data_IF_967724226286
#
_entry.id   IF_967724226286
#
_cell.length_a   1.000
_cell.length_b   1.000
_cell.length_c   1.000
_cell.angle_alpha   90.00
_cell.angle_beta   90.00
_cell.angle_gamma   90.00
#
_symmetry.space_group_name_H-M   'P 1'
#
loop_
_entity.id
_entity.type
_entity.pdbx_description
1 polymer ?
#
# COMPACT_ATOMS: atom_id res chain seq x y z
N UNK A 1 10.71 0.52 -4.08
CA UNK A 1 9.06 0.40 -4.88
C UNK A 1 9.13 1.18 -6.12
N UNK A 2 8.78 2.15 -6.06
CA UNK A 2 8.35 2.56 -7.17
C UNK A 2 8.70 2.45 -8.81
N UNK A 3 10.54 2.70 -8.23
CA UNK A 3 11.24 2.25 -9.37
C UNK A 3 11.29 0.73 -10.06
N UNK A 4 10.92 0.17 -8.99
CA UNK A 4 10.73 -1.46 -8.93
C UNK A 4 9.70 -2.10 -9.69
N UNK A 5 8.63 -1.39 -9.23
CA UNK A 5 6.98 -1.19 -10.17
C UNK A 5 7.33 -0.79 -11.62
N UNK A 6 8.02 -0.02 -12.20
CA UNK A 6 7.97 1.12 -13.21
C UNK A 6 8.80 0.04 -13.72
N UNK A 7 9.98 -0.60 -13.12
CA UNK A 7 10.37 -1.78 -14.00
C UNK A 7 9.89 -3.22 -14.54
N UNK A 8 9.41 -3.43 -13.46
CA UNK A 8 8.16 -4.63 -13.55
C UNK A 8 7.35 -4.30 -15.01
N UNK A 9 6.85 -2.87 -14.87
CA UNK A 9 5.91 -2.66 -16.20
C UNK A 9 6.53 -2.66 -17.73
N UNK A 10 7.80 -2.94 -17.28
CA UNK A 10 8.47 -2.32 -18.93
C UNK A 10 7.83 -3.63 -19.79
N UNK A 11 7.17 -4.75 -19.18
CA UNK A 11 6.65 -5.66 -19.72
C UNK A 11 5.91 -5.05 -21.22
N UNK A 12 4.94 -4.69 -19.69
CA UNK A 12 3.45 -4.23 -20.44
C UNK A 12 3.67 -3.22 -21.22
N UNK A 13 4.35 -2.24 -21.02
CA UNK A 13 4.58 -0.95 -22.13
C UNK A 13 5.42 -1.39 -23.56
N UNK A 14 5.95 -2.76 -23.33
CA UNK A 14 6.58 -3.34 -24.77
C UNK A 14 5.23 -3.88 -25.62
N UNK A 15 4.06 -4.28 -24.74
CA UNK A 15 2.97 -5.39 -25.21
C UNK A 15 1.81 -4.53 -25.64
N UNK A 16 1.96 -3.06 -25.80
CA UNK A 16 0.85 -2.21 -25.63
C UNK A 16 1.38 -0.88 -26.15
N UNK A 17 0.44 -0.46 -27.17
CA UNK A 17 0.50 0.34 -28.04
C UNK A 17 0.77 1.75 -27.30
N UNK A 18 -0.83 2.26 -26.88
CA UNK A 18 -0.59 3.65 -26.03
C UNK A 18 -1.91 3.26 -24.60
N UNK A 19 -1.95 3.30 -23.61
CA UNK A 19 -2.66 3.68 -22.77
C UNK A 19 -2.59 3.65 -20.81
N UNK A 20 -3.36 4.14 -20.48
CA UNK A 20 -3.30 4.53 -18.83
C UNK A 20 -3.04 3.32 -18.06
N UNK A 21 -2.25 3.04 -17.38
CA UNK A 21 -2.28 1.50 -16.22
C UNK A 21 -2.57 2.57 -15.06
N UNK A 22 -3.73 2.12 -14.49
CA UNK A 22 -4.28 2.05 -13.09
C UNK A 22 -3.96 0.95 -12.39
N UNK A 23 -3.18 1.26 -11.36
CA UNK A 23 -2.61 0.38 -10.43
C UNK A 23 -2.65 0.87 -8.76
N UNK A 24 -2.62 -0.21 -7.97
CA UNK A 24 -2.36 0.73 -6.32
C UNK A 24 -0.59 0.56 -6.49
N UNK A 25 -0.49 1.93 -5.28
CA UNK A 25 0.83 2.11 -4.94
C UNK A 25 1.56 1.06 -3.91
N UNK A 26 0.78 0.19 -3.47
CA UNK A 26 1.47 -0.75 -2.39
C UNK A 26 1.54 -2.12 -2.81
N UNK A 27 1.40 -2.32 -4.01
CA UNK A 27 1.63 -3.41 -4.68
C UNK A 27 2.79 -3.75 -5.40
N UNK A 28 3.31 -4.71 -6.07
CA UNK A 28 4.41 -5.23 -6.95
C UNK A 28 4.05 -6.32 -7.92
N UNK A 29 3.91 -6.19 -9.02
CA UNK A 29 3.87 -7.09 -9.79
C UNK A 29 5.12 -7.64 -10.38
N UNK A 30 5.67 -9.12 -10.45
CA UNK A 30 6.10 -9.69 -10.87
C UNK A 30 6.10 -10.38 -12.54
N UNK A 31 6.83 -10.23 -13.14
CA UNK A 31 6.47 -10.61 -15.00
C UNK A 31 7.70 -11.14 -15.06
N UNK A 32 7.64 -12.67 -14.59
CA UNK A 32 8.92 -13.60 -15.27
C UNK A 32 9.35 -13.72 -17.14
N UNK A 33 10.53 -13.05 -16.49
CA UNK A 33 11.09 -12.81 -18.01
C UNK A 33 10.94 -13.79 -19.28
N UNK A 34 10.92 -15.05 -18.77
CA UNK A 34 10.76 -15.82 -19.83
C UNK A 34 9.18 -16.15 -20.27
N UNK A 35 8.45 -15.41 -19.49
CA UNK A 35 6.60 -15.33 -20.39
C UNK A 35 6.93 -14.00 -21.49
N UNK A 36 6.23 -14.47 -22.50
CA UNK A 36 6.11 -13.29 -23.71
C UNK A 36 4.42 -12.83 -23.52
N UNK A 37 4.19 -11.41 -23.07
CA UNK A 37 2.56 -10.88 -22.58
C UNK A 37 2.34 -11.08 -24.21
N UNK A 38 1.40 -11.08 -24.48
CA UNK A 38 0.29 -11.15 -25.35
C UNK A 38 -0.62 -10.63 -25.29
N UNK A 39 -1.61 -9.47 -25.74
CA UNK A 39 -2.38 -8.72 -25.25
C UNK A 39 -3.30 -8.04 -26.97
N UNK A 40 -3.67 -8.11 -27.01
CA UNK A 40 -5.09 -8.33 -27.96
C UNK A 40 -5.26 -6.66 -28.39
N UNK A 41 -4.41 -6.33 -29.30
CA UNK A 41 -4.44 -4.72 -29.38
C UNK A 41 -5.99 -4.10 -30.14
N UNK A 42 -6.50 -4.84 -30.47
CA UNK A 42 -8.35 -4.64 -30.59
C UNK A 42 -9.46 -4.39 -29.05
N UNK A 43 -8.73 -4.70 -27.88
CA UNK A 43 -9.16 -4.71 -26.69
C UNK A 43 -9.13 -3.07 -25.82
N UNK A 44 -10.16 -2.50 -25.65
CA UNK A 44 -10.21 -0.92 -24.86
C UNK A 44 -9.91 -1.29 -23.37
N UNK A 45 -9.56 -2.29 -22.85
CA UNK A 45 -9.67 -2.49 -21.42
C UNK A 45 -9.14 -4.09 -21.57
N UNK A 46 -7.60 -3.95 -20.60
CA UNK A 46 -6.93 -5.12 -20.60
C UNK A 46 -7.09 -4.93 -19.02
N UNK A 47 -7.53 -6.52 -18.33
CA UNK A 47 -7.15 -6.39 -17.14
C UNK A 47 -6.32 -7.53 -16.53
N UNK A 48 -5.38 -7.09 -15.37
CA UNK A 48 -4.59 -8.23 -15.09
C UNK A 48 -5.14 -8.91 -13.43
N UNK A 49 -5.11 -10.53 -13.82
CA UNK A 49 -5.10 -11.07 -12.40
C UNK A 49 -4.01 -12.25 -12.12
N UNK A 50 -4.26 -12.46 -10.89
CA UNK A 50 -3.41 -13.79 -10.52
C UNK A 50 -3.90 -14.39 -9.73
N UNK A 51 -3.65 -15.66 -10.11
CA UNK A 51 -4.04 -16.91 -8.73
C UNK A 51 -3.54 -16.76 -7.60
N UNK A 52 -5.41 -16.51 -6.90
CA UNK A 52 -4.54 -16.14 -5.42
C UNK A 52 -5.60 -17.52 -4.61
N UNK A 53 -5.33 -17.52 -3.22
CA UNK A 53 -6.16 -18.58 -2.60
C UNK A 53 -7.63 -18.12 -2.46
N UNK A 54 -8.62 -18.42 -1.75
CA UNK A 54 -9.53 -18.43 -1.44
C UNK A 54 -9.53 -16.65 -0.24
N UNK A 55 -9.24 -17.32 0.64
CA UNK A 55 -8.62 -16.49 1.86
C UNK A 55 -8.28 -14.77 1.11
N UNK A 56 -7.74 -15.04 0.27
CA UNK A 56 -7.02 -13.70 -0.47
C UNK A 56 -8.14 -12.87 -1.17
N UNK A 57 -9.07 -13.82 -2.13
CA UNK A 57 -10.26 -13.39 -2.82
C UNK A 57 -10.97 -12.74 -1.39
N UNK A 58 -11.44 -13.08 -0.37
CA UNK A 58 -12.36 -12.45 0.06
C UNK A 58 -11.83 -11.02 0.40
N UNK A 59 -10.52 -10.74 0.17
CA UNK A 59 -9.94 -9.48 0.40
C UNK A 59 -9.91 -8.48 -0.68
N UNK A 60 -9.83 -9.09 -1.82
CA UNK A 60 -9.64 -8.65 -3.30
C UNK A 60 -10.81 -8.46 -4.37
N UNK A 61 -11.16 -8.09 -4.96
CA UNK A 61 -11.73 -8.49 -6.19
C UNK A 61 -11.31 -9.36 -7.36
N UNK A 62 -12.70 -10.47 -7.53
CA UNK A 62 -12.74 -11.36 -8.53
C UNK A 62 -13.06 -11.54 -9.81
N UNK A 63 -12.08 -11.61 -10.76
CA UNK A 63 -12.53 -11.95 -11.62
C UNK A 63 -13.30 -13.15 -11.51
N UNK A 64 -14.99 -12.92 -12.59
CA UNK A 64 -15.43 -14.35 -13.00
C UNK A 64 -15.01 -14.86 -14.33
N UNK A 65 -14.55 -15.88 -15.09
CA UNK A 65 -14.37 -15.70 -16.47
C UNK A 65 -15.09 -17.35 -16.99
N UNK A 66 -15.66 -17.29 -17.99
CA UNK A 66 -16.31 -18.03 -18.48
C UNK A 66 -15.50 -18.89 -19.34
N UNK A 67 -16.52 -20.26 -19.36
CA UNK A 67 -15.55 -21.22 -20.47
C UNK A 67 -14.37 -20.89 -21.55
N UNK A 68 -14.92 -19.80 -22.15
CA UNK A 68 -13.93 -18.93 -23.51
C UNK A 68 -13.11 -18.44 -22.43
N UNK A 69 -12.90 -18.08 -21.67
CA UNK A 69 -11.87 -17.16 -20.36
C UNK A 69 -11.82 -15.82 -20.86
N UNK A 70 -13.48 -15.75 -21.08
CA UNK A 70 -13.78 -14.10 -21.40
C UNK A 70 -14.64 -13.71 -19.72
N UNK A 71 -14.39 -12.56 -19.66
CA UNK A 71 -14.81 -11.85 -18.63
C UNK A 71 -16.30 -11.91 -18.39
N UNK A 72 -16.87 -12.76 -17.33
CA UNK A 72 -18.18 -12.77 -17.13
C UNK A 72 -18.68 -11.79 -15.88
N UNK A 73 -17.94 -11.47 -14.94
CA UNK A 73 -18.34 -10.49 -14.10
C UNK A 73 -16.99 -10.40 -13.13
N UNK A 74 -17.16 -9.16 -12.39
CA UNK A 74 -16.01 -8.69 -11.68
C UNK A 74 -16.95 -8.63 -9.95
N UNK A 75 -16.54 -9.91 -9.24
CA UNK A 75 -16.47 -9.51 -7.68
C UNK A 75 -15.82 -8.60 -7.05
N UNK A 76 -16.44 -7.65 -6.04
CA UNK A 76 -15.53 -6.99 -4.96
C UNK A 76 -15.83 -7.71 -3.31
N UNK A 77 -14.65 -8.38 -2.99
CA UNK A 77 -14.48 -8.60 -1.50
C UNK A 77 -15.32 -9.95 -1.53
N UNK A 78 -15.71 -10.57 -2.09
CA UNK A 78 -16.80 -11.57 -2.06
C UNK A 78 -16.58 -12.61 -1.19
N UNK A 79 -18.06 -13.06 -0.59
CA UNK A 79 -17.27 -14.49 0.39
C UNK A 79 -16.82 -15.49 -0.18
N UNK A 80 -16.83 -16.51 0.40
CA UNK A 80 -16.52 -17.99 0.34
C UNK A 80 -17.15 -18.43 -0.73
N UNK A 81 -18.77 -18.70 -0.19
CA UNK A 81 -20.31 -18.82 -0.69
C UNK A 81 -20.71 -18.26 -2.12
N UNK A 82 -20.37 -16.93 -2.09
CA UNK A 82 -20.26 -16.01 -3.05
C UNK A 82 -19.55 -16.47 -4.39
N UNK A 83 -18.10 -16.87 -4.01
CA UNK A 83 -17.25 -16.91 -5.15
C UNK A 83 -17.42 -18.65 -5.45
N UNK A 84 -18.21 -19.75 -4.75
CA UNK A 84 -18.37 -20.73 -5.45
C UNK A 84 -19.86 -20.70 -6.07
N UNK A 85 -20.89 -20.09 -5.72
CA UNK A 85 -21.96 -19.55 -6.47
C UNK A 85 -21.65 -19.75 -8.25
N UNK A 86 -20.51 -18.65 -7.65
CA UNK A 86 -20.92 -17.85 -9.01
C UNK A 86 -20.19 -18.27 -9.83
N UNK A 87 -18.91 -19.80 -9.31
CA UNK A 87 -18.30 -20.78 -10.13
C UNK A 87 -16.63 -19.29 -10.49
N UNK A 88 -16.48 -18.71 -9.60
CA UNK A 88 -15.14 -17.97 -9.77
C UNK A 88 -13.95 -19.07 -9.45
N UNK A 89 -14.53 -19.94 -8.54
CA UNK A 89 -12.96 -21.17 -8.06
C UNK A 89 -12.91 -21.79 -9.32
N UNK A 90 -11.26 -21.55 -9.46
CA UNK A 90 -10.76 -22.48 -10.70
C UNK A 90 -9.54 -23.11 -9.96
N UNK A 91 -8.86 -23.95 -11.01
CA UNK A 91 -8.41 -25.34 -10.66
C UNK A 91 -7.54 -24.83 -9.48
N UNK A 92 -7.18 -26.05 -8.45
CA UNK A 92 -6.10 -26.16 -7.29
C UNK A 92 -6.99 -24.84 -6.10
N UNK A 93 -8.42 -25.42 -6.06
CA UNK A 93 -9.43 -24.42 -5.01
C UNK A 93 -8.54 -22.94 -5.01
N UNK A 94 -8.60 -22.23 -6.06
CA UNK A 94 -8.08 -21.07 -6.30
C UNK A 94 -8.75 -19.94 -6.82
N UNK A 95 -9.11 -18.57 -6.80
CA UNK A 95 -9.39 -17.58 -7.66
C UNK A 95 -9.10 -16.77 -8.42
N UNK A 96 -9.30 -16.02 -9.40
CA UNK A 96 -7.96 -14.90 -10.26
C UNK A 96 -8.63 -13.61 -9.65
N UNK A 97 -7.42 -12.86 -8.56
CA UNK A 97 -8.24 -11.84 -8.05
C UNK A 97 -7.48 -10.45 -8.80
N UNK A 98 -8.16 -9.52 -9.03
CA UNK A 98 -7.83 -8.29 -9.21
C UNK A 98 -6.76 -7.67 -9.07
N UNK A 99 -5.29 -6.74 -9.65
CA UNK A 99 -3.94 -6.45 -9.57
C UNK A 99 -4.39 -5.26 -10.19
N UNK A 100 -4.27 -4.89 -11.55
CA UNK A 100 -4.18 -3.64 -12.67
C UNK A 100 -4.23 -3.73 -13.34
N UNK A 101 -4.80 -2.79 -13.87
CA UNK A 101 -5.46 -2.54 -15.84
C UNK A 101 -4.79 -1.28 -16.35
N UNK A 102 -5.55 -1.65 -17.50
CA UNK A 102 -5.01 -0.67 -18.45
C UNK A 102 -6.29 -0.36 -19.54
N UNK A 103 -6.48 0.98 -19.17
CA UNK A 103 -6.97 1.64 -20.50
C UNK A 103 -6.21 1.95 -21.11
N UNK A 104 -7.20 1.38 -22.76
CA UNK A 104 -6.49 2.17 -24.37
C UNK A 104 -7.08 3.20 -23.99
N UNK A 105 -5.46 4.06 -25.04
CA UNK A 105 -5.67 5.83 -25.09
C UNK A 105 -6.55 6.37 -26.02
N UNK A 106 -7.41 5.64 -26.92
CA UNK A 106 -9.07 5.96 -27.58
C UNK A 106 -9.61 6.12 -26.90
N UNK A 107 -9.93 4.94 -26.06
CA UNK A 107 -11.22 4.67 -25.05
C UNK A 107 -11.11 5.41 -23.57
N UNK A 108 -10.14 5.73 -23.06
CA UNK A 108 -9.44 6.67 -22.62
C UNK A 108 -10.10 7.92 -22.32
N UNK A 109 -9.90 8.33 -23.29
CA UNK A 109 -9.68 9.60 -23.74
C UNK A 109 -11.16 10.30 -23.96
N UNK A 110 -11.75 9.42 -25.24
CA UNK A 110 -12.92 9.70 -25.84
C UNK A 110 -14.21 9.37 -24.27
N UNK A 111 -14.35 8.45 -23.73
CA UNK A 111 -15.44 7.87 -22.71
C UNK A 111 -14.94 8.41 -21.08
N UNK A 112 -13.91 8.33 -21.03
CA UNK A 112 -13.73 8.99 -19.51
C UNK A 112 -13.12 9.72 -19.29
N UNK A 113 -12.24 10.65 -20.28
CA UNK A 113 -11.78 12.11 -19.76
C UNK A 113 -12.89 13.24 -20.32
N UNK A 114 -13.63 13.03 -21.58
CA UNK A 114 -14.71 13.94 -22.32
C UNK A 114 -15.70 13.82 -21.27
N UNK A 115 -16.24 12.50 -20.76
CA UNK A 115 -16.88 12.46 -19.59
C UNK A 115 -16.87 13.08 -18.89
N UNK A 116 -15.52 13.10 -17.84
CA UNK A 116 -15.31 14.01 -16.72
C UNK A 116 -15.03 15.52 -17.48
N UNK A 117 -14.82 15.68 -17.97
CA UNK A 117 -14.73 17.24 -18.64
C UNK A 117 -16.44 17.83 -18.72
N UNK A 118 -17.25 16.92 -19.15
CA UNK A 118 -18.48 17.17 -18.93
C UNK A 118 -19.11 17.43 -17.59
N UNK A 119 -18.31 17.18 -16.25
CA UNK A 119 -18.71 17.84 -15.57
C UNK A 119 -17.91 18.49 -14.50
N UNK A 120 -17.09 19.59 -15.62
CA UNK A 120 -16.17 20.05 -14.69
C UNK A 120 -16.58 21.32 -13.85
N UNK A 121 -17.80 21.72 -14.23
CA UNK A 121 -18.28 23.04 -13.59
C UNK A 121 -19.93 22.26 -12.42
N UNK A 122 -19.45 20.94 -12.21
CA UNK A 122 -20.27 20.18 -11.10
C UNK A 122 -19.44 20.73 -9.60
N UNK A 123 -20.48 21.00 -8.66
CA UNK A 123 -19.94 21.66 -7.28
C UNK A 123 -20.34 20.01 -7.04
N UNK A 124 -20.49 18.90 -7.17
CA UNK A 124 -20.89 17.27 -6.52
C UNK A 124 -19.15 17.15 -6.41
N UNK A 125 -18.39 16.90 -5.13
CA UNK A 125 -16.98 16.19 -4.77
C UNK A 125 -17.22 15.52 -4.24
N UNK A 126 -17.38 14.02 -4.60
CA UNK A 126 -16.87 12.31 -3.98
C UNK A 126 -15.59 12.29 -4.42
N UNK A 127 -14.98 10.94 -3.23
CA UNK A 127 -13.61 10.26 -3.71
C UNK A 127 -14.41 8.91 -4.08
N UNK A 128 -14.22 8.76 -5.29
CA UNK A 128 -14.57 7.58 -6.13
C UNK A 128 -13.10 6.30 -6.19
N UNK A 129 -13.54 5.35 -6.09
CA UNK A 129 -12.86 3.90 -6.28
C UNK A 129 -12.38 3.39 -7.28
N UNK A 130 -11.46 3.53 -7.58
CA UNK A 130 -10.72 3.27 -9.15
C UNK A 130 -11.49 1.14 -9.22
N UNK A 131 -11.15 0.69 -8.59
CA UNK A 131 -11.60 -0.97 -8.54
C UNK A 131 -13.38 -1.14 -8.04
N UNK A 132 -13.38 -1.06 -7.28
CA UNK A 132 -15.40 -0.63 -7.16
C UNK A 132 -16.16 -0.01 -7.60
N UNK A 133 -15.08 1.00 -8.32
CA UNK A 133 -16.55 2.24 -9.65
C UNK A 133 -16.59 1.94 -10.62
N UNK A 134 -14.86 1.11 -11.14
CA UNK A 134 -14.74 0.90 -12.41
C UNK A 134 -14.91 -0.32 -12.86
N UNK A 135 -14.77 -1.67 -11.96
CA UNK A 135 -14.76 -2.75 -12.13
C UNK A 135 -16.04 -3.31 -12.24
N UNK A 136 -16.79 -3.01 -11.09
CA UNK A 136 -18.04 -3.73 -10.84
C UNK A 136 -18.96 -4.04 -12.11
N UNK A 137 -18.91 -2.59 -13.15
CA UNK A 137 -19.85 -2.78 -14.06
C UNK A 137 -19.17 -3.87 -15.72
N UNK A 138 -18.18 -4.13 -15.09
CA UNK A 138 -17.58 -4.61 -16.22
C UNK A 138 -17.93 -6.54 -16.50
N UNK A 139 -17.56 -6.83 -17.88
CA UNK A 139 -18.01 -8.08 -17.95
C UNK A 139 -19.15 -8.76 -18.43
N UNK A 140 -19.80 -9.61 -18.99
CA UNK A 140 -20.58 -10.11 -20.33
C UNK A 140 -22.05 -9.97 -19.10
N UNK A 141 -22.06 -10.52 -18.19
CA UNK A 141 -23.19 -10.63 -16.66
C UNK A 141 -23.09 -9.95 -15.45
N UNK A 142 -22.68 -8.59 -15.68
CA UNK A 142 -22.29 -7.79 -14.65
C UNK A 142 -23.70 -8.13 -13.59
N UNK A 143 -23.51 -8.15 -12.05
CA UNK A 143 -24.28 -8.15 -10.69
C UNK A 143 -24.75 -6.87 -10.62
N UNK A 144 -25.99 -6.89 -11.02
CA UNK A 144 -27.26 -5.98 -11.26
C UNK A 144 -27.79 -5.57 -8.89
N UNK A 145 -27.84 -6.75 -8.67
CA UNK A 145 -28.09 -6.57 -7.36
C UNK A 145 -27.25 -5.98 -6.32
N UNK A 146 -25.59 -6.29 -6.43
CA UNK A 146 -24.82 -6.09 -5.99
C UNK A 146 -24.18 -4.88 -5.97
N UNK A 147 -24.24 -4.09 -7.35
CA UNK A 147 -24.50 -2.47 -7.96
C UNK A 147 -25.38 -1.93 -7.18
N UNK A 148 -26.70 -2.51 -7.07
CA UNK A 148 -27.92 -1.41 -6.59
C UNK A 148 -27.54 -1.30 -5.16
N UNK A 149 -27.08 -2.44 -4.28
CA UNK A 149 -26.65 -2.03 -2.87
C UNK A 149 -25.61 -1.54 -2.72
N UNK A 150 -24.90 -1.44 -3.28
CA UNK A 150 -23.43 -0.58 -3.21
C UNK A 150 -23.86 0.92 -4.10
N UNK A 151 -24.65 1.04 -4.67
CA UNK A 151 -25.36 2.74 -4.67
C UNK A 151 -26.41 3.10 -3.24
N UNK A 152 -26.69 2.19 -3.06
CA UNK A 152 -28.05 2.30 -1.59
C UNK A 152 -26.69 2.34 -0.09
N UNK A 153 -25.70 2.10 -0.20
CA UNK A 153 -24.70 2.24 0.91
C UNK A 153 -24.16 3.87 0.61
N UNK A 154 -23.90 3.86 -0.19
CA UNK A 154 -23.47 5.47 -0.67
C UNK A 154 -24.34 6.56 -0.33
N UNK A 155 -25.87 6.18 -0.70
CA UNK A 155 -26.78 7.18 -0.48
C UNK A 155 -27.05 7.38 1.00
N UNK A 156 -26.69 6.30 2.29
CA UNK A 156 -27.09 6.84 3.54
C UNK A 156 -25.87 7.44 3.90
N UNK A 157 -24.87 7.56 3.36
CA UNK A 157 -23.50 8.07 3.91
C UNK A 157 -23.00 9.74 3.33
N UNK A 158 -23.04 9.91 1.89
CA UNK A 158 -22.64 10.50 0.69
C UNK A 158 -23.29 10.53 0.07
N UNK A 159 -24.48 11.70 -0.33
CA UNK A 159 -25.71 11.45 -1.47
C UNK A 159 -24.72 11.78 -3.03
N UNK A 160 -23.92 13.19 -2.90
CA UNK A 160 -22.45 12.77 -4.34
C UNK A 160 -21.86 11.63 -4.10
N UNK A 161 -21.68 10.93 -3.95
CA UNK A 161 -21.25 9.84 -4.12
C UNK A 161 -21.99 8.96 -5.20
N UNK A 162 -23.29 8.71 -4.38
CA UNK A 162 -23.94 7.79 -4.44
C UNK A 162 -24.86 8.63 -6.16
N UNK A 163 -24.86 9.52 -6.70
CA UNK A 163 -25.26 10.08 -7.76
C UNK A 163 -23.61 9.74 -8.55
N UNK A 164 -22.71 10.27 -8.24
CA UNK A 164 -21.30 9.83 -8.77
C UNK A 164 -21.39 8.97 -9.67
N UNK A 165 -21.37 7.58 -8.45
CA UNK A 165 -22.02 6.29 -8.92
C UNK A 165 -23.02 5.83 -9.87
N UNK A 166 -23.91 6.27 -9.71
CA UNK A 166 -25.17 6.48 -10.51
C UNK A 166 -24.77 6.79 -12.04
N UNK A 167 -24.21 7.85 -11.78
CA UNK A 167 -23.77 8.63 -13.61
C UNK A 167 -22.69 7.60 -14.12
N UNK A 168 -21.53 7.53 -13.47
CA UNK A 168 -20.71 6.59 -13.55
C UNK A 168 -21.24 5.19 -14.30
N UNK A 169 -22.07 4.67 -13.90
CA UNK A 169 -22.71 2.88 -13.76
C UNK A 169 -23.64 3.24 -15.38
N UNK A 170 -24.15 4.79 -15.07
CA UNK A 170 -25.21 4.57 -16.48
C UNK A 170 -23.93 5.16 -18.10
N UNK A 171 -23.15 5.64 -17.53
CA UNK A 171 -21.90 5.83 -18.59
C UNK A 171 -21.20 4.13 -18.98
N UNK A 172 -21.09 3.88 -18.37
CA UNK A 172 -20.19 2.24 -18.11
C UNK A 172 -20.98 1.40 -18.90
N UNK A 173 -22.61 1.25 -18.82
CA UNK A 173 -23.51 0.64 -19.41
C UNK A 173 -23.69 0.75 -20.78
N UNK A 174 -23.76 2.30 -21.07
CA UNK A 174 -23.67 2.23 -22.35
C UNK A 174 -22.44 2.50 -23.55
N UNK A 175 -21.39 2.40 -22.85
CA UNK A 175 -20.35 1.85 -23.38
C UNK A 175 -19.66 0.72 -23.03
N UNK A 176 -19.65 0.24 -22.11
CA UNK A 176 -18.94 -1.01 -21.29
C UNK A 176 -19.63 -2.22 -22.76
N UNK A 177 -20.98 -2.05 -22.27
CA UNK A 177 -21.96 -2.88 -23.26
C UNK A 177 -21.23 -2.97 -24.70
N UNK A 178 -20.09 -1.86 -25.04
CA UNK A 178 -19.77 -2.82 -26.34
C UNK A 178 -17.80 -2.28 -26.52
N UNK A 179 -17.65 -2.72 -25.03
CA UNK A 179 -16.18 -2.61 -24.97
C UNK A 179 -15.64 -4.04 -25.07
N UNK A 180 -14.43 -4.36 -25.59
CA UNK A 180 -13.88 -5.51 -25.68
C UNK A 180 -13.02 -5.86 -24.24
N UNK A 181 -13.34 -6.66 -23.16
CA UNK A 181 -12.12 -6.42 -22.04
C UNK A 181 -11.59 -7.52 -22.07
N UNK A 182 -10.86 -7.21 -22.20
CA UNK A 182 -9.23 -8.80 -22.00
C UNK A 182 -9.02 -9.19 -20.55
N UNK A 183 -9.14 -9.73 -20.31
CA UNK A 183 -8.25 -10.66 -18.87
C UNK A 183 -6.69 -11.26 -19.17
N UNK A 184 -6.03 -11.18 -18.40
CA UNK A 184 -4.42 -11.49 -18.59
C UNK A 184 -4.05 -12.11 -17.39
N UNK A 185 -4.68 -13.14 -17.06
CA UNK A 185 -4.11 -13.80 -15.79
C UNK A 185 -2.45 -14.29 -15.65
N UNK A 186 -1.53 -13.17 -15.24
CA UNK A 186 -0.12 -13.87 -14.88
C UNK A 186 -0.21 -15.28 -14.39
N UNK A 187 1.03 -16.16 -15.51
CA UNK A 187 1.38 -17.05 -15.08
C UNK A 187 2.50 -17.40 -14.09
N UNK A 188 2.28 -18.58 -13.11
CA UNK A 188 3.08 -18.79 -12.00
C UNK A 188 2.32 -18.64 -11.00
N UNK A 189 3.14 -18.94 -9.47
CA UNK A 189 3.09 -18.66 -8.62
C UNK A 189 4.45 -16.80 -7.89
N UNK A 190 3.86 -16.84 -6.86
CA UNK A 190 4.75 -15.59 -6.54
C UNK A 190 4.57 -14.00 -7.78
N UNK A 191 3.44 -13.90 -8.31
CA UNK A 191 3.03 -12.66 -9.54
C UNK A 191 3.04 -11.64 -8.73
N UNK A 192 2.27 -11.45 -7.48
CA UNK A 192 2.05 -10.83 -7.02
C UNK A 192 2.12 -10.17 -5.34
N UNK A 193 2.87 -9.12 -5.36
CA UNK A 193 3.08 -9.03 -3.55
C UNK A 193 2.55 -7.71 -3.21
N UNK A 194 2.11 -7.42 -1.99
CA UNK A 194 0.87 -6.65 -1.17
C UNK A 194 2.11 -5.82 0.07
N UNK A 195 2.26 -4.70 0.14
CA UNK A 195 2.95 -4.49 1.27
C UNK A 195 1.80 -3.21 2.10
N UNK A 196 0.85 -3.82 2.43
CA UNK A 196 -0.02 -2.91 2.91
C UNK A 196 0.30 -2.70 4.85
N UNK A 197 1.45 -3.29 4.98
CA UNK A 197 1.40 -3.40 6.10
C UNK A 197 3.06 -3.56 6.12
N UNK A 198 3.63 -3.07 7.72
CA UNK A 198 5.31 -3.26 8.04
C UNK A 198 5.45 -4.94 8.66
N UNK A 199 4.63 -5.53 8.67
CA UNK A 199 4.79 -7.35 8.83
C UNK A 199 5.26 -7.46 7.61
N UNK A 200 3.80 -7.13 6.73
CA UNK A 200 4.34 -7.64 5.29
C UNK A 200 5.51 -7.33 4.39
N UNK A 201 5.73 -5.81 4.55
CA UNK A 201 7.02 -5.57 4.22
C UNK A 201 8.44 -6.21 4.95
N UNK A 202 8.64 -6.29 6.01
CA UNK A 202 9.49 -7.48 6.55
C UNK A 202 9.43 -8.65 5.97
N UNK A 203 8.43 -9.44 5.62
CA UNK A 203 8.40 -10.76 5.19
C UNK A 203 8.90 -11.11 3.64
N UNK A 204 8.82 -10.27 2.78
CA UNK A 204 8.98 -9.58 1.17
C UNK A 204 10.45 -9.08 1.51
N UNK A 205 10.76 -8.28 2.07
CA UNK A 205 12.47 -8.06 2.27
C UNK A 205 13.17 -8.81 3.34
N UNK A 206 12.81 -9.89 3.80
CA UNK A 206 13.57 -11.12 4.51
C UNK A 206 14.37 -11.95 3.53
N UNK A 207 15.55 -12.57 3.62
CA UNK A 207 16.50 -13.06 3.00
C UNK A 207 15.76 -14.53 2.53
N UNK A 208 15.99 -14.88 1.45
CA UNK A 208 15.39 -15.93 0.62
C UNK A 208 13.34 -16.11 0.37
N UNK A 209 12.95 -14.74 0.88
CA UNK A 209 11.57 -14.65 0.37
C UNK A 209 11.23 -15.38 -0.99
N UNK A 210 10.15 -15.23 -1.24
CA UNK A 210 9.95 -15.31 -2.47
C UNK A 210 10.14 -13.82 -3.21
N UNK A 211 9.49 -13.00 -2.72
CA UNK A 211 10.10 -11.39 -3.46
C UNK A 211 10.99 -11.58 -3.36
N UNK A 212 12.38 -11.54 -2.48
CA UNK A 212 13.98 -11.51 -3.12
C UNK A 212 14.42 -11.83 -3.89
N UNK A 213 13.32 -13.38 -4.50
CA UNK A 213 13.92 -14.49 -5.63
C UNK A 213 13.27 -13.92 -6.91
N UNK A 214 12.25 -13.25 -6.58
CA UNK A 214 11.74 -12.59 -7.97
C UNK A 214 12.12 -11.09 -8.37
N UNK A 215 12.38 -10.58 -7.52
CA UNK A 215 12.78 -8.78 -7.38
C UNK A 215 14.21 -8.68 -6.82
N UNK A 216 15.55 -8.78 -7.13
CA UNK A 216 17.16 -8.78 -6.58
C UNK A 216 16.23 -7.19 -6.15
N UNK A 217 16.35 -7.18 -4.54
CA UNK A 217 16.69 -6.22 -3.91
C UNK A 217 17.70 -6.45 -3.22
N UNK A 218 18.90 -5.38 -2.60
CA UNK A 218 19.85 -5.31 -1.78
C UNK A 218 19.41 -5.93 -0.80
N UNK A 219 20.20 -7.06 0.15
CA UNK A 219 19.76 -7.24 1.26
C UNK A 219 20.49 -6.70 2.26
N UNK A 220 19.64 -5.68 2.27
CA UNK A 220 20.16 -4.64 3.85
C UNK A 220 19.47 -4.46 5.31
N UNK A 221 19.43 -4.62 6.16
CA UNK A 221 18.50 -4.52 7.45
C UNK A 221 18.74 -3.27 7.83
N UNK A 222 19.90 -2.26 6.77
CA UNK A 222 20.01 -0.80 7.01
C UNK A 222 20.12 -0.27 5.99
N UNK A 223 18.79 0.19 5.12
CA UNK A 223 17.81 1.07 3.61
C UNK A 223 18.50 2.49 4.16
N UNK A 224 19.55 3.14 3.42
CA UNK A 224 20.01 4.57 3.05
C UNK A 224 19.93 5.39 4.37
N UNK A 225 21.04 4.44 5.24
CA UNK A 225 20.61 4.93 6.73
C UNK A 225 22.03 5.38 7.18
N UNK A 226 22.79 5.96 7.81
CA UNK A 226 23.71 6.34 8.40
C UNK A 226 23.97 5.69 9.73
N UNK A 227 24.58 4.71 10.21
CA UNK A 227 24.92 3.97 11.34
C UNK A 227 26.20 3.69 10.88
N UNK A 228 27.25 4.12 12.67
CA UNK A 228 27.97 3.76 12.80
C UNK A 228 28.50 2.08 12.42
N UNK A 229 29.48 1.78 12.64
CA UNK A 229 29.91 0.04 12.21
C UNK A 229 29.96 -0.92 13.59
N UNK A 230 29.64 -0.07 14.89
CA UNK A 230 29.52 -0.98 15.93
C UNK A 230 28.10 -1.71 16.59
N UNK A 231 27.25 -1.36 15.35
CA UNK A 231 25.45 -0.94 15.47
C UNK A 231 25.01 -2.59 14.43
N UNK A 232 25.03 -3.86 15.25
CA UNK A 232 24.58 -5.06 15.09
C UNK A 232 22.54 -5.01 14.94
N UNK A 233 22.30 -4.65 13.77
CA UNK A 233 20.92 -4.38 13.32
C UNK A 233 20.44 -6.41 13.09
N UNK A 234 19.50 -6.70 13.97
CA UNK A 234 18.85 -7.96 13.78
C UNK A 234 18.62 -8.18 12.58
N UNK A 235 19.04 -9.34 11.94
CA UNK A 235 18.58 -9.54 10.52
C UNK A 235 16.76 -9.39 10.19
N UNK A 236 15.93 -9.54 11.25
CA UNK A 236 15.02 -9.60 11.12
C UNK A 236 14.31 -8.45 11.30
N UNK A 237 14.96 -7.62 11.20
CA UNK A 237 14.41 -5.71 12.06
C UNK A 237 14.83 -4.71 10.84
N UNK A 238 14.45 -4.00 10.45
CA UNK A 238 14.90 -3.13 9.18
C UNK A 238 15.15 -2.25 10.12
N UNK A 239 16.30 -0.43 9.06
CA UNK A 239 16.64 0.28 10.05
C UNK A 239 16.48 1.53 8.56
N UNK A 240 15.45 1.90 7.96
CA UNK A 240 15.74 2.74 7.11
C UNK A 240 15.50 4.28 7.16
N UNK A 241 16.15 5.27 6.18
CA UNK A 241 16.26 6.72 6.30
C UNK A 241 16.58 7.75 7.35
N UNK A 242 17.72 6.34 8.10
CA UNK A 242 17.82 7.13 9.93
C UNK A 242 18.83 7.37 10.04
N UNK A 243 19.62 8.49 10.61
CA UNK A 243 20.98 8.86 11.09
C UNK A 243 21.20 8.42 12.53
N UNK A 244 22.37 7.59 12.57
CA UNK A 244 22.14 6.95 14.42
C UNK A 244 23.86 7.93 14.39
N UNK A 245 23.44 8.64 15.62
CA UNK A 245 24.58 9.52 16.33
C UNK A 245 24.99 9.32 17.42
N UNK A 246 25.60 7.81 17.76
CA UNK A 246 25.65 7.58 19.02
C UNK A 246 24.99 6.12 19.10
N UNK A 247 24.89 5.47 20.58
CA UNK A 247 24.95 4.08 20.62
C UNK A 247 22.75 3.89 20.00
N UNK A 248 22.87 2.65 19.68
CA UNK A 248 20.90 2.38 19.41
C UNK A 248 21.05 0.64 19.38
N UNK A 249 19.95 0.72 20.73
CA UNK A 249 19.83 -0.92 20.90
C UNK A 249 18.74 -0.88 19.92
N UNK A 250 18.02 -2.03 19.07
CA UNK A 250 16.83 -2.95 18.51
C UNK A 250 16.83 -3.79 18.49
N UNK A 251 15.33 -4.34 18.80
CA UNK A 251 14.90 -5.80 18.68
C UNK A 251 14.77 -6.02 17.48
N UNK A 252 14.31 -7.66 17.67
CA UNK A 252 14.13 -8.34 16.60
C UNK A 252 12.35 -7.46 15.67
N UNK A 253 12.71 -8.45 14.79
CA UNK A 253 11.05 -8.13 14.01
C UNK A 253 10.48 -6.11 14.60
N UNK A 254 11.48 -5.25 13.98
CA UNK A 254 11.12 -3.97 13.81
C UNK A 254 11.67 -3.47 12.39
N UNK A 255 10.31 -2.33 12.30
CA UNK A 255 10.57 -1.67 11.75
C UNK A 255 10.73 -0.13 12.02
N UNK A 256 12.06 0.44 11.56
CA UNK A 256 12.63 1.72 11.95
C UNK A 256 12.97 2.80 11.08
N UNK A 257 11.68 3.72 10.95
CA UNK A 257 12.18 4.69 9.97
C UNK A 257 12.40 6.37 10.26
N UNK A 258 13.44 7.05 9.57
CA UNK A 258 13.16 8.30 9.65
C UNK A 258 13.83 8.93 11.11
N UNK A 259 14.49 7.96 12.04
CA UNK A 259 14.64 8.45 13.30
C UNK A 259 16.19 9.02 13.35
N UNK A 260 16.48 10.14 14.46
CA UNK A 260 17.72 10.31 14.31
C UNK A 260 17.75 10.50 15.83
N UNK A 261 19.15 9.87 16.45
CA UNK A 261 19.76 9.89 17.71
C UNK A 261 20.86 10.74 17.62
N UNK A 262 21.49 10.81 19.32
CA UNK A 262 22.64 11.57 19.74
C UNK A 262 23.33 11.17 20.56
N UNK A 263 24.37 11.63 20.79
CA UNK A 263 25.11 10.40 21.46
C UNK A 263 25.07 10.17 22.58
N UNK A 264 24.54 11.14 23.35
CA UNK A 264 24.42 11.14 24.71
C UNK A 264 23.58 10.21 25.68
N UNK A 265 22.74 9.37 24.70
CA UNK A 265 21.54 8.61 25.07
C UNK A 265 21.78 7.26 23.70
N UNK A 266 21.47 6.35 24.50
CA UNK A 266 21.35 4.71 23.67
C UNK A 266 20.11 4.72 23.99
N UNK A 267 18.89 4.91 22.80
CA UNK A 267 17.64 4.78 22.74
C UNK A 267 17.62 3.29 22.56
N UNK A 268 16.95 2.35 23.08
CA UNK A 268 16.26 0.90 23.16
C UNK A 268 14.97 1.01 22.62
N UNK A 269 14.78 0.58 21.18
CA UNK A 269 13.63 -0.26 20.92
C UNK A 269 12.91 -1.47 21.05
N UNK A 270 12.24 -1.63 21.71
CA UNK A 270 11.72 -3.35 22.25
C UNK A 270 11.25 -3.93 20.81
N UNK A 271 11.33 -5.28 20.75
CA UNK A 271 11.10 -6.22 19.80
C UNK A 271 9.75 -5.94 19.02
N UNK A 272 9.08 -6.26 18.08
CA UNK A 272 8.28 -6.25 17.34
C UNK A 272 7.32 -4.89 17.20
N UNK A 273 8.82 -3.92 17.12
CA UNK A 273 7.84 -2.09 16.90
C UNK A 273 8.31 -1.70 15.59
N UNK A 274 7.10 -1.52 15.31
CA UNK A 274 6.72 -0.03 14.00
C UNK A 274 7.24 1.40 14.36
N UNK A 275 7.97 2.03 14.16
CA UNK A 275 8.34 2.75 14.73
C UNK A 275 9.13 4.43 13.85
N UNK A 276 8.48 5.56 13.62
CA UNK A 276 8.34 6.07 11.95
C UNK A 276 8.17 8.05 13.15
N UNK A 277 9.86 8.48 12.48
CA UNK A 277 9.41 9.98 12.98
C UNK A 277 9.07 11.03 11.40
N UNK A 278 8.30 11.83 11.71
CA UNK A 278 7.67 12.30 10.94
C UNK A 278 7.52 13.95 11.14
N UNK A 279 8.79 14.69 10.21
CA UNK A 279 8.65 16.28 10.40
C UNK A 279 6.92 16.43 9.85
N UNK A 280 6.94 17.81 10.59
CA UNK A 280 5.56 18.55 10.50
C UNK A 280 5.89 19.50 10.16
N UNK A 281 5.11 20.46 9.67
CA UNK A 281 5.22 21.79 8.81
C UNK A 281 5.15 22.79 9.44
N UNK A 282 5.27 22.58 11.00
CA UNK A 282 5.03 23.61 11.82
C UNK A 282 6.55 23.51 12.23
N UNK A 283 7.26 23.34 11.75
CA UNK A 283 9.43 22.86 12.22
C UNK A 283 8.48 21.52 13.29
N UNK A 284 8.14 21.29 13.87
CA UNK A 284 8.12 20.35 14.97
C UNK A 284 8.27 18.52 14.66
N UNK A 285 8.07 17.75 15.15
CA UNK A 285 8.65 16.26 14.59
C UNK A 285 7.54 15.55 15.74
N UNK A 286 6.88 14.38 15.05
CA UNK A 286 6.13 13.60 15.59
C UNK A 286 7.25 12.22 15.51
N UNK A 287 6.98 11.27 16.59
CA UNK A 287 7.41 9.72 16.76
C UNK A 287 6.13 8.87 16.61
N UNK A 288 5.82 8.00 15.68
CA UNK A 288 4.76 7.30 15.65
C UNK A 288 5.03 6.11 16.48
N UNK A 289 4.73 5.07 16.95
CA UNK A 289 5.42 4.32 17.60
C UNK A 289 3.91 3.15 17.67
N UNK A 290 3.65 1.33 17.06
CA UNK A 290 2.64 0.81 17.28
C UNK A 290 3.26 -0.57 17.08
N UNK A 291 2.73 -1.95 17.38
CA UNK A 291 3.19 -3.03 17.31
C UNK A 291 3.04 -3.86 15.78
N UNK A 292 4.09 -4.25 15.64
CA UNK A 292 4.25 -4.71 13.88
C UNK A 292 3.34 -5.43 13.18
N UNK A 293 2.91 -6.20 13.95
CA UNK A 293 1.35 -6.99 13.81
C UNK A 293 0.29 -6.40 14.00
N UNK A 294 -0.20 -5.19 14.54
CA UNK A 294 -1.40 -4.70 14.86
C UNK A 294 -1.91 -4.00 13.68
N UNK A 295 -3.22 -4.33 13.07
CA UNK A 295 -3.93 -3.55 12.46
C UNK A 295 -4.45 -1.98 13.35
N UNK A 296 -4.12 -1.11 12.54
CA UNK A 296 -4.09 0.38 13.22
C UNK A 296 -5.59 0.78 13.19
N UNK A 297 -6.42 0.04 12.09
CA UNK A 297 -7.87 0.49 12.15
C UNK A 297 -8.82 -0.17 12.78
N UNK A 298 -8.17 -1.20 13.56
CA UNK A 298 -9.00 -2.02 14.60
C UNK A 298 -8.96 -1.63 15.73
N UNK A 299 -10.59 -1.98 16.62
CA UNK A 299 -10.02 -1.46 17.66
C UNK A 299 -8.87 -2.15 18.78
N UNK A 300 -8.24 -1.53 19.38
CA UNK A 300 -7.31 -2.58 20.64
C UNK A 300 -7.62 -2.02 21.91
N UNK A 301 -7.16 -3.01 22.55
CA UNK A 301 -7.52 -2.40 24.05
C UNK A 301 -6.06 -2.04 24.96
N UNK A 302 -5.00 -2.03 24.32
CA UNK A 302 -3.41 -1.96 24.53
C UNK A 302 -2.91 -1.38 23.81
N UNK A 303 -2.10 -0.68 23.83
CA UNK A 303 -0.51 -0.29 23.29
C UNK A 303 0.23 -0.40 24.53
N UNK A 304 1.69 -1.30 23.47
CA UNK A 304 2.93 -2.00 24.36
C UNK A 304 2.68 -2.48 25.94
N UNK A 305 1.29 -3.23 26.21
CA UNK A 305 1.22 -3.42 27.37
C UNK A 305 0.74 -2.67 27.90
N UNK A 306 -0.04 -1.41 28.17
CA UNK A 306 -0.80 -0.28 28.45
C UNK A 306 -2.18 -0.19 28.23
N UNK A 307 -2.98 -0.50 28.75
CA UNK A 307 -4.42 -1.06 28.85
C UNK A 307 -5.10 0.31 28.25
N UNK A 308 -5.57 0.64 27.71
CA UNK A 308 -6.79 1.91 27.29
C UNK A 308 -7.90 1.44 28.19
N UNK A 309 -9.00 3.06 28.40
CA UNK A 309 -9.81 2.42 29.63
C UNK A 309 -10.88 2.30 28.63
N UNK A 310 -11.37 2.02 27.11
CA UNK A 310 -11.98 1.15 26.81
C UNK A 310 -11.23 1.13 24.99
N UNK A 311 -11.28 -0.15 24.07
CA UNK A 311 -11.85 -0.38 23.10
C UNK A 311 -11.14 1.46 22.05
N UNK A 312 -10.00 1.02 21.36
CA UNK A 312 -9.48 2.35 21.01
C UNK A 312 -8.79 2.03 19.63
N UNK A 313 -9.24 2.55 18.30
CA UNK A 313 -8.59 2.80 17.22
C UNK A 313 -7.27 2.96 17.17
N UNK A 314 -5.77 2.45 17.18
CA UNK A 314 -4.90 2.83 17.04
C UNK A 314 -4.64 4.18 16.43
N UNK A 315 -5.25 4.18 15.10
CA UNK A 315 -5.06 4.84 14.08
C UNK A 315 -5.67 6.49 14.67
N UNK A 316 -6.61 6.68 15.34
CA UNK A 316 -7.04 7.38 15.61
C UNK A 316 -6.50 8.48 17.12
N UNK A 317 -5.91 7.19 17.94
CA UNK A 317 -5.50 7.36 19.43
C UNK A 317 -4.80 8.40 19.30
N UNK A 318 -4.98 9.47 20.28
CA UNK A 318 -3.83 10.59 20.47
C UNK A 318 -2.74 10.46 21.07
N UNK A 319 -1.64 9.78 20.84
CA UNK A 319 -0.79 8.79 21.56
C UNK A 319 0.48 9.63 21.51
N UNK A 320 0.78 10.33 20.72
CA UNK A 320 1.98 11.09 20.15
C UNK A 320 2.13 12.57 20.19
N UNK A 321 3.37 13.01 21.07
CA UNK A 321 3.64 14.39 21.42
C UNK A 321 4.25 15.14 20.18
N UNK A 322 4.49 16.15 19.82
CA UNK A 322 5.04 17.17 19.01
C UNK A 322 6.36 17.89 19.37
N UNK A 323 7.40 17.29 19.03
CA UNK A 323 8.55 18.03 20.04
C UNK A 323 9.45 18.65 18.94
N UNK A 324 10.15 19.56 19.31
CA UNK A 324 11.25 20.60 18.56
C UNK A 324 11.84 20.10 17.70
N UNK A 325 12.49 18.67 18.30
CA UNK A 325 13.34 18.00 17.47
C UNK A 325 13.60 16.60 17.20
N UNK A 326 13.52 15.75 16.65
CA UNK A 326 13.50 14.73 15.74
C UNK A 326 14.08 13.61 17.07
N UNK A 327 15.61 13.63 17.60
CA UNK A 327 15.79 12.82 18.61
C UNK A 327 14.98 13.64 20.16
N UNK A 328 14.39 14.41 20.95
CA UNK A 328 13.36 14.36 21.25
C UNK A 328 12.40 13.72 21.18
N UNK A 329 11.56 14.47 19.89
CA UNK A 329 10.15 13.02 19.52
C UNK A 329 10.40 11.48 19.97
N UNK A 330 11.58 11.38 19.59
CA UNK A 330 11.85 9.67 20.02
C UNK A 330 12.30 9.37 20.92
N UNK A 331 12.40 10.21 22.03
CA UNK A 331 12.70 9.82 23.21
C UNK A 331 11.37 9.81 23.80
N UNK A 332 11.12 10.76 23.64
CA UNK A 332 9.43 11.26 24.19
C UNK A 332 8.83 10.17 24.06
N UNK A 333 8.35 9.50 22.68
CA UNK A 333 7.38 8.11 22.27
C UNK A 333 8.34 7.29 23.15
N UNK A 334 9.64 6.69 23.03
CA UNK A 334 9.75 5.37 23.82
C UNK A 334 9.88 5.73 25.09
N UNK A 335 9.56 6.79 26.13
CA UNK A 335 9.38 6.68 27.70
C UNK A 335 7.96 6.61 27.58
N UNK A 336 7.35 7.14 26.82
CA UNK A 336 5.72 6.47 26.59
C UNK A 336 5.36 5.29 26.39
N UNK A 337 6.12 4.42 25.27
CA UNK A 337 5.82 3.05 25.71
C UNK A 337 6.30 2.64 26.74
N UNK A 338 7.38 2.76 27.36
CA UNK A 338 7.73 1.98 28.59
C UNK A 338 6.79 2.67 30.17
N UNK A 339 6.32 3.55 30.02
CA UNK A 339 5.79 4.73 31.45
C UNK A 339 4.16 4.01 30.89
N UNK A 340 3.51 3.71 29.84
CA UNK A 340 1.93 3.79 29.56
C UNK A 340 1.12 5.26 30.29
N UNK A 341 1.77 6.09 29.95
CA UNK A 341 1.67 7.64 30.58
C UNK A 341 0.49 8.17 29.60
N UNK A 342 0.54 8.03 28.11
CA UNK A 342 0.06 8.37 27.57
C UNK A 342 -1.45 7.68 26.99
N UNK A 343 -1.85 6.46 27.93
CA UNK A 343 -3.07 5.87 27.88
C UNK A 343 -3.82 6.18 29.07
N UNK A 344 -3.36 7.07 29.90
CA UNK A 344 -4.25 7.36 30.89
C UNK A 344 -4.63 9.15 30.73
N UNK A 345 -3.65 9.85 30.26
CA UNK A 345 -3.40 11.41 30.05
C UNK A 345 -4.50 12.10 29.45
N UNK A 346 -4.80 13.22 29.57
CA UNK A 346 -5.33 14.02 28.72
C UNK A 346 -5.17 14.40 27.02
N UNK A 347 -5.96 13.99 26.19
CA UNK A 347 -5.84 14.55 24.65
C UNK A 347 -5.12 15.18 24.17
N UNK A 348 -4.68 16.59 25.23
CA UNK A 348 -4.74 17.66 24.52
C UNK A 348 -2.86 18.12 24.52
N UNK A 349 -2.80 18.26 23.05
CA UNK A 349 -1.39 18.83 22.69
C UNK A 349 -0.70 17.19 22.18
N UNK A 350 -1.43 16.23 22.16
CA UNK A 350 -0.94 14.84 21.67
C UNK A 350 -1.77 14.49 20.00
N UNK A 351 -1.22 13.85 19.38
CA UNK A 351 -1.46 13.74 17.94
C UNK A 351 -1.93 12.33 17.80
N UNK A 352 -2.50 11.78 17.23
CA UNK A 352 -2.88 10.25 16.26
C UNK A 352 -2.08 10.32 15.37
N UNK A 353 -1.62 9.00 14.90
CA UNK A 353 -1.13 8.80 13.31
C UNK A 353 -1.96 9.54 12.46
N UNK A 354 -3.21 9.68 12.39
CA UNK A 354 -4.16 10.54 11.32
C UNK A 354 -4.01 12.03 11.72
N UNK A 355 -3.84 12.57 12.62
CA UNK A 355 -3.41 13.86 12.95
C UNK A 355 -1.78 14.25 12.21
N UNK A 356 -1.03 13.39 12.92
CA UNK A 356 0.53 13.61 12.08
C UNK A 356 0.56 13.06 10.40
N UNK A 357 -0.36 12.58 9.90
CA UNK A 357 -0.11 12.09 8.40
C UNK A 357 -0.58 13.59 7.18
N UNK A 358 -1.76 13.69 8.39
CA UNK A 358 -2.21 15.65 8.05
C UNK A 358 -1.45 16.41 7.97
N UNK A 359 -0.35 16.67 9.09
CA UNK A 359 0.04 17.32 9.44
C UNK A 359 1.77 17.62 8.81
N UNK A 360 2.29 16.23 7.66
CA UNK A 360 3.36 16.32 7.61
C UNK A 360 3.89 16.86 6.87
N UNK A 361 5.11 16.95 6.83
CA UNK A 361 6.15 17.97 5.85
C UNK A 361 6.53 17.20 5.07
N UNK A 362 5.56 16.92 3.43
CA UNK A 362 6.36 16.15 2.89
C UNK A 362 7.75 16.84 2.01
N UNK A 363 7.96 17.87 1.86
CA UNK A 363 9.47 18.77 1.77
C UNK A 363 10.40 18.08 2.30
N UNK A 364 10.05 18.48 3.57
CA UNK A 364 11.25 18.19 4.67
C UNK A 364 11.70 16.09 4.38
N UNK A 365 10.42 15.56 4.37
CA UNK A 365 10.65 14.18 4.10
C UNK A 365 11.45 13.61 2.89
N UNK A 366 10.92 14.28 1.88
CA UNK A 366 11.58 13.75 0.68
C UNK A 366 13.30 14.71 0.52
N UNK A 367 13.39 15.96 1.09
CA UNK A 367 15.05 16.35 1.35
C UNK A 367 15.39 15.05 2.45
N UNK A 368 15.05 15.08 3.58
CA UNK A 368 15.64 14.03 4.78
C UNK A 368 16.37 12.72 3.95
N UNK A 369 15.29 11.79 2.98
CA UNK A 369 15.73 10.76 2.63
C UNK A 369 16.42 10.97 1.32
N UNK A 370 16.55 12.11 0.36
CA UNK A 370 17.54 12.08 -0.71
C UNK A 370 19.19 12.40 -0.22
N UNK A 371 18.98 13.34 1.23
CA UNK A 371 20.41 13.74 1.79
C UNK A 371 21.03 12.06 2.10
N UNK A 372 19.87 11.24 2.73
CA UNK A 372 20.93 9.99 3.33
C UNK A 372 21.02 9.06 1.89
N UNK A 373 20.21 9.26 1.17
CA UNK A 373 20.61 8.34 0.05
C UNK A 373 21.69 8.29 -0.71
N UNK A 374 22.07 9.81 -0.84
CA UNK A 374 23.42 10.40 -1.40
C UNK A 374 24.22 10.28 -0.13
N UNK A 375 24.07 10.34 0.96
CA UNK A 375 25.52 9.95 1.65
C UNK A 375 25.67 8.30 1.51
N UNK A 376 24.50 7.64 1.63
CA UNK A 376 24.65 6.19 1.27
C UNK A 376 25.51 5.78 0.14
N UNK A 377 25.42 6.06 -0.74
CA UNK A 377 25.75 5.95 -1.78
C UNK A 377 27.28 6.09 -2.17
N UNK A 378 27.69 7.33 -1.33
CA UNK A 378 28.71 7.62 -1.33
C UNK A 378 29.85 6.60 -0.36
N UNK A 379 29.50 6.34 0.62
CA UNK A 379 29.94 5.39 1.62
C UNK A 379 30.28 4.12 0.64
N UNK A 380 29.30 3.56 0.07
CA UNK A 380 29.37 2.38 -0.98
C UNK A 380 30.59 3.02 -1.99
N UNK A 381 30.89 3.20 -2.54
CA UNK A 381 32.00 4.08 -3.34
C UNK A 381 33.04 3.97 -3.31
N UNK A 382 33.10 4.74 -1.83
CA UNK A 382 34.57 4.69 -1.16
C UNK A 382 34.85 3.07 -0.46
N UNK A 383 34.25 2.05 0.12
CA UNK A 383 34.48 0.62 0.43
C UNK A 383 34.26 0.24 -1.19
N UNK A 384 33.90 0.20 -2.14
CA UNK A 384 34.42 -0.55 -3.54
C UNK A 384 35.72 0.08 -3.93
N UNK A 385 36.06 1.16 -3.46
CA UNK A 385 37.70 1.56 -3.83
C UNK A 385 38.80 1.63 -3.05
N UNK A 386 38.20 0.85 -1.82
CA UNK A 386 39.62 0.83 -1.09
C UNK A 386 40.09 -0.82 -0.59
N UNK A 387 39.04 -1.42 -1.53
CA UNK A 387 38.75 -2.90 -1.44
C UNK A 387 39.53 -3.34 -2.63
N UNK A 388 40.31 -2.72 -3.46
CA UNK A 388 41.04 -3.59 -4.83
C UNK A 388 42.48 -3.24 -4.55
#
# INVERSE_FOLDING_TARGET
MVEKKLESYRKVEEAIENGVVISSSDTLEYFNPKVNLEIDNSSNLVLFGHRSSIEVGEQHGVYVLDKNGQLERVLQKPTREEMRETKAVVEGNRVITDSFYIFRGEFFRTNLLDWADSFSESTEKAEVCCYGDFLRPLGNHPDAEAKAKYIREAMSTNLDLARWRLRFFSLLVCTFGKVKVETVVLPGDDTFFHFGTAKEFSEHISKGSAFQKCISVGNSTIVHSKVSDKHEIPSSSILEYSKIEGDLEIGKNCFVSSIKTTSDVCPKIPPGTTLITIPLINSCFVTVAFETGKNLKEAANEWFGHNFKKPTMLWNAKLFKAEKTSPASLMTTLGSMQDGNLCTQTSEGLMSMSDALTAKDVRKMVDWRQKLRRLSLKSDERASNEGN
#
